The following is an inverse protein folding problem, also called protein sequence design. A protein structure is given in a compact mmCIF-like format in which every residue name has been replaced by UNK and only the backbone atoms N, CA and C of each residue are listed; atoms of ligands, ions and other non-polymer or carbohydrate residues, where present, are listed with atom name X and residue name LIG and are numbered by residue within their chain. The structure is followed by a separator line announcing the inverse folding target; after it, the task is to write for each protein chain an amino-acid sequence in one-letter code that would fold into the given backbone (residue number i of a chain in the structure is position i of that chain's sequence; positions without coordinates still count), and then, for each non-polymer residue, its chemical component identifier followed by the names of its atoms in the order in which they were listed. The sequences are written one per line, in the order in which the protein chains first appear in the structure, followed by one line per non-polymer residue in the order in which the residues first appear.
data_IF_432256985768
#
_entry.id   IF_432256985768
#
_cell.length_a   1.000
_cell.length_b   1.000
_cell.length_c   1.000
_cell.angle_alpha   90.00
_cell.angle_beta   90.00
_cell.angle_gamma   90.00
#
_symmetry.space_group_name_H-M   'P 1'
#
loop_
_entity.id
_entity.type
_entity.pdbx_description
1 polymer ?
#
# COMPACT_ATOMS: atom_id res chain seq x y z
N UNK A 1 13.34 -0.73 -41.62
CA UNK A 1 14.55 -0.40 -40.98
C UNK A 1 14.21 1.26 -40.20
N UNK A 2 14.55 1.31 -38.81
CA UNK A 2 13.73 0.54 -37.89
C UNK A 2 13.28 1.37 -36.79
N UNK A 3 12.37 0.79 -36.17
CA UNK A 3 11.35 1.17 -35.30
C UNK A 3 12.33 1.56 -33.84
N UNK A 4 13.02 2.42 -33.90
CA UNK A 4 13.59 3.37 -32.30
C UNK A 4 12.53 2.94 -31.34
N UNK A 5 12.68 1.78 -30.56
CA UNK A 5 12.06 1.69 -29.19
C UNK A 5 12.56 2.97 -28.19
N UNK A 6 11.80 3.80 -27.57
CA UNK A 6 12.31 4.78 -27.01
C UNK A 6 11.97 4.00 -25.33
N UNK A 7 13.13 3.75 -24.78
CA UNK A 7 12.47 3.15 -23.25
C UNK A 7 12.88 4.50 -22.95
N UNK A 8 11.32 5.16 -22.09
CA UNK A 8 11.43 5.97 -21.01
C UNK A 8 12.46 5.31 -20.10
N UNK A 9 13.57 5.99 -19.41
CA UNK A 9 13.72 6.02 -18.28
C UNK A 9 13.77 7.07 -17.05
N UNK A 10 12.79 7.25 -16.75
CA UNK A 10 11.94 8.17 -15.76
C UNK A 10 12.71 8.24 -14.70
N UNK A 11 13.47 9.19 -14.23
CA UNK A 11 14.06 9.27 -12.92
C UNK A 11 13.36 8.78 -11.79
N UNK A 12 12.99 7.38 -11.44
CA UNK A 12 12.57 7.52 -10.22
C UNK A 12 12.92 8.38 -9.17
N UNK A 13 11.74 8.93 -8.18
CA UNK A 13 11.97 10.11 -7.17
C UNK A 13 12.46 9.02 -6.08
N UNK A 14 13.83 9.58 -5.79
CA UNK A 14 15.08 8.95 -4.55
C UNK A 14 13.92 8.20 -3.09
N UNK A 15 12.78 8.79 -2.95
CA UNK A 15 11.39 7.95 -1.68
C UNK A 15 10.75 6.77 -2.10
N UNK A 16 10.94 6.48 -3.71
CA UNK A 16 10.47 5.32 -3.93
C UNK A 16 11.37 4.26 -4.60
N UNK A 17 11.60 3.37 -3.24
CA UNK A 17 12.27 2.12 -3.12
C UNK A 17 12.25 0.77 -3.71
N UNK A 18 11.10 0.79 -3.86
CA UNK A 18 10.20 -0.64 -4.28
C UNK A 18 9.66 0.04 -5.81
N UNK A 19 9.39 -1.23 -6.34
CA UNK A 19 8.80 -1.14 -7.58
C UNK A 19 7.20 -0.71 -7.65
N UNK A 20 6.72 -1.17 -6.51
CA UNK A 20 5.44 -0.79 -6.33
C UNK A 20 5.33 -0.19 -4.95
N UNK A 21 5.16 0.67 -4.67
CA UNK A 21 5.18 1.62 -3.14
C UNK A 21 3.79 1.94 -2.50
N UNK A 22 3.28 1.77 -1.49
CA UNK A 22 1.69 1.90 -1.66
C UNK A 22 2.23 3.28 -0.11
N UNK A 23 1.52 4.28 -0.76
CA UNK A 23 1.74 5.10 0.62
C UNK A 23 1.05 4.90 1.72
N UNK A 24 1.62 6.19 2.84
CA UNK A 24 0.83 5.93 4.72
C UNK A 24 -0.78 6.07 4.46
N UNK A 25 -1.38 6.54 3.66
CA UNK A 25 -2.66 7.09 3.68
C UNK A 25 -3.48 5.27 3.41
N UNK A 26 -3.00 4.85 2.04
CA UNK A 26 -3.85 3.42 1.99
C UNK A 26 -3.36 2.31 2.86
N UNK A 27 -2.03 2.51 3.57
CA UNK A 27 -1.54 1.63 4.36
C UNK A 27 -2.35 1.36 6.05
N UNK A 28 -2.44 2.73 5.96
CA UNK A 28 -3.00 2.97 7.03
C UNK A 28 -4.59 2.72 7.24
N UNK A 29 -5.06 2.78 6.05
CA UNK A 29 -6.96 2.58 5.99
C UNK A 29 -6.38 0.75 6.28
N UNK A 30 -5.54 0.14 5.29
CA UNK A 30 -6.08 -1.24 5.49
C UNK A 30 -5.58 -1.97 6.65
N UNK A 31 -4.94 -1.06 7.23
CA UNK A 31 -4.10 -1.87 8.53
C UNK A 31 -5.21 -1.47 9.61
N UNK A 32 -6.17 -0.61 9.58
CA UNK A 32 -7.43 -0.02 10.62
C UNK A 32 -8.42 -1.19 10.42
N UNK A 33 -8.70 -1.24 8.91
CA UNK A 33 -9.82 -2.03 8.20
C UNK A 33 -9.21 -3.79 8.65
N UNK A 34 -8.27 -3.97 8.93
CA UNK A 34 -7.51 -5.31 9.48
C UNK A 34 -7.51 -5.38 10.76
N UNK A 35 -6.99 -4.61 11.13
CA UNK A 35 -6.60 -4.94 12.95
C UNK A 35 -7.42 -4.02 13.72
N UNK A 36 -8.36 -2.97 13.41
CA UNK A 36 -8.78 -2.60 14.56
C UNK A 36 -10.68 -3.10 13.95
N UNK A 37 -11.15 -3.51 12.73
CA UNK A 37 -12.60 -3.48 12.66
C UNK A 37 -12.15 -5.48 12.45
N UNK A 38 -11.12 -5.61 12.93
CA UNK A 38 -11.04 -7.53 12.45
C UNK A 38 -11.52 -7.75 10.89
N UNK A 39 -11.71 -7.25 10.10
CA UNK A 39 -11.85 -7.62 8.63
C UNK A 39 -10.70 -8.62 8.28
N UNK A 40 -11.16 -9.95 8.01
CA UNK A 40 -10.19 -10.69 6.97
C UNK A 40 -9.67 -10.38 5.73
N UNK A 41 -7.72 -10.26 5.74
CA UNK A 41 -7.33 -10.18 4.45
C UNK A 41 -7.72 -9.95 3.09
N UNK A 42 -8.60 -11.10 2.86
CA UNK A 42 -9.39 -11.32 1.35
C UNK A 42 -10.78 -10.47 1.18
N UNK A 43 -11.17 -10.00 2.27
CA UNK A 43 -12.51 -8.91 2.31
C UNK A 43 -11.53 -7.32 2.31
N UNK A 44 -10.49 -7.22 2.68
CA UNK A 44 -9.90 -5.69 2.71
C UNK A 44 -9.36 -6.13 1.30
N UNK A 45 -8.71 -7.09 0.49
CA UNK A 45 -7.99 -6.87 -0.56
C UNK A 45 -9.51 -6.39 -1.63
N UNK A 46 -10.76 -7.06 -1.22
CA UNK A 46 -11.77 -7.04 -2.62
C UNK A 46 -11.95 -5.20 -2.14
N UNK A 47 -12.39 -5.16 -0.63
CA UNK A 47 -12.55 -3.33 -0.71
C UNK A 47 -11.52 -2.73 -1.45
N UNK A 48 -10.07 -2.46 -0.98
CA UNK A 48 -9.53 -2.16 -1.87
C UNK A 48 -9.47 -2.19 -3.31
N UNK A 49 -9.69 -3.01 -3.83
CA UNK A 49 -9.58 -3.21 -5.59
C UNK A 49 -10.93 -2.17 -5.91
N UNK A 50 -12.03 -2.79 -5.02
CA UNK A 50 -13.15 -1.99 -5.93
C UNK A 50 -13.09 -0.13 -5.44
N UNK A 51 -12.28 0.20 -4.03
CA UNK A 51 -11.96 1.63 -3.51
C UNK A 51 -10.91 2.30 -5.02
N UNK A 52 -10.41 1.34 -4.92
CA UNK A 52 -9.17 2.54 -5.45
C UNK A 52 -8.90 1.50 -7.19
N UNK A 53 -9.76 0.79 -7.58
CA UNK A 53 -9.25 -0.16 -8.74
C UNK A 53 -7.76 -0.65 -9.06
N UNK A 54 -7.57 -1.11 -7.74
CA UNK A 54 -6.27 -1.57 -7.45
C UNK A 54 -6.18 -2.77 -6.93
N UNK A 55 -5.98 -3.95 -7.82
CA UNK A 55 -4.94 -5.36 -7.02
C UNK A 55 -4.46 -5.30 -5.74
N UNK A 56 -4.74 -5.66 -4.44
CA UNK A 56 -3.49 -5.42 -3.38
C UNK A 56 -3.24 -7.15 -2.83
N UNK A 57 -2.41 -7.73 -3.23
CA UNK A 57 -1.77 -9.55 -1.96
C UNK A 57 -2.49 -9.09 -0.90
N UNK A 58 -3.24 -10.48 -0.67
CA UNK A 58 -3.48 -10.82 1.16
C UNK A 58 -1.93 -10.83 1.33
N UNK A 59 -0.77 -10.97 0.87
CA UNK A 59 0.73 -10.84 1.48
C UNK A 59 0.99 -9.37 1.58
N UNK A 60 0.86 -8.76 0.40
CA UNK A 60 1.03 -7.56 0.52
C UNK A 60 0.42 -6.86 2.02
N UNK A 61 -0.74 -6.88 2.39
CA UNK A 61 -1.53 -6.29 3.09
C UNK A 61 -1.16 -7.07 4.23
N UNK A 62 -0.03 -8.40 4.66
CA UNK A 62 0.42 -8.69 6.08
C UNK A 62 1.41 -8.09 6.28
N UNK A 63 2.17 -7.66 5.38
CA UNK A 63 3.58 -6.71 4.93
C UNK A 63 3.30 -5.16 6.14
N UNK A 64 2.35 -5.18 5.39
CA UNK A 64 1.74 -3.53 5.41
C UNK A 64 1.72 -3.40 7.01
N UNK A 65 0.58 -4.74 7.67
CA UNK A 65 0.62 -4.48 9.30
C UNK A 65 1.50 -4.88 9.90
N UNK A 66 3.02 -5.85 9.74
CA UNK A 66 3.61 -6.12 10.24
C UNK A 66 5.12 -4.82 9.93
N UNK A 67 4.85 -3.59 9.42
CA UNK A 67 5.57 -2.47 9.20
C UNK A 67 5.09 -1.56 9.99
N UNK A 68 3.65 -1.31 10.07
CA UNK A 68 2.90 -0.88 10.74
C UNK A 68 3.08 -1.09 12.67
N UNK A 69 3.29 -2.58 12.69
CA UNK A 69 3.60 -3.19 14.25
C UNK A 69 5.31 -2.51 14.33
N UNK A 70 6.21 -2.48 13.89
CA UNK A 70 7.45 -2.32 13.99
C UNK A 70 8.31 -0.95 13.80
N UNK A 71 7.01 -0.04 13.07
CA UNK A 71 7.25 1.66 12.98
C UNK A 71 6.40 1.52 14.02
N UNK A 72 7.16 1.89 15.27
CA UNK A 72 6.52 2.79 16.62
C UNK A 72 5.93 4.36 16.05
N UNK A 73 5.57 3.92 15.58
CA UNK A 73 4.75 5.53 14.65
C UNK A 73 4.20 5.98 15.48
N UNK A 74 3.82 6.92 16.06
CA UNK A 74 2.96 7.88 17.18
C UNK A 74 1.11 7.85 16.92
N UNK A 75 0.63 6.88 17.74
CA UNK A 75 -0.99 6.86 17.55
C UNK A 75 -1.60 6.48 15.91
N UNK A 76 -1.92 5.71 15.82
CA UNK A 76 -3.06 5.26 15.44
C UNK A 76 -4.01 5.83 15.59
N UNK A 77 -4.13 6.48 16.82
CA UNK A 77 -5.26 7.99 17.00
C UNK A 77 -5.19 9.27 16.29
N UNK A 78 -3.84 9.33 15.57
CA UNK A 78 -3.91 10.47 14.34
C UNK A 78 -4.23 10.29 12.85
N UNK A 79 -5.12 9.54 12.49
CA UNK A 79 -5.97 9.48 11.46
C UNK A 79 -7.35 10.92 11.62
N UNK A 80 -7.43 11.47 12.85
CA UNK A 80 -8.74 12.62 12.56
C UNK A 80 -7.94 13.67 13.31
N UNK A 81 -6.52 13.87 13.32
CA UNK A 81 -5.95 15.41 13.33
C UNK A 81 -5.47 15.79 12.09
#
# INVERSE_FOLDING_TARGET
MSALSMRATSRIPPHVTNHVQYGSRPTALAVYLHHIQLIPYKRVSDMIEVLYQHSISTVTLANMVKRAKQEKTCGIRCVVC
#
